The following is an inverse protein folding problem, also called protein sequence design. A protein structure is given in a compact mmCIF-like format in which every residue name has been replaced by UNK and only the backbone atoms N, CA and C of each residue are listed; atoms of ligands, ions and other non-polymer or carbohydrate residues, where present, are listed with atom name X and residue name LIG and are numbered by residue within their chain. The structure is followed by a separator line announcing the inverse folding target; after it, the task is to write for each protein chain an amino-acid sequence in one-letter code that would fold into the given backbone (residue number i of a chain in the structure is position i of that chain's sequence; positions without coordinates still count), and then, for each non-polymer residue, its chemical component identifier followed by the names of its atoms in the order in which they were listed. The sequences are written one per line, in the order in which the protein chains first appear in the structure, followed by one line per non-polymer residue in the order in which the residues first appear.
data_IF_756835149078
#
_entry.id   IF_756835149078
#
_cell.length_a   1.000
_cell.length_b   1.000
_cell.length_c   1.000
_cell.angle_alpha   90.00
_cell.angle_beta   90.00
_cell.angle_gamma   90.00
#
_symmetry.space_group_name_H-M   'P 1'
#
loop_
_entity.id
_entity.type
_entity.pdbx_description
1 polymer ?
#
# COMPACT_ATOMS: atom_id res chain seq x y z
N UNK A 1 -51.56 -9.86 -2.43
CA UNK A 1 -50.56 -10.40 -2.91
C UNK A 1 -49.93 -10.03 -3.94
N UNK A 2 -48.60 -9.27 -4.00
CA UNK A 2 -47.37 -9.03 -4.67
C UNK A 2 -46.36 -8.52 -3.65
N UNK A 3 -45.34 -9.55 -3.64
CA UNK A 3 -44.27 -9.22 -2.90
C UNK A 3 -43.35 -9.07 -4.08
N UNK A 4 -42.51 -7.97 -4.16
CA UNK A 4 -41.64 -7.45 -4.61
C UNK A 4 -40.32 -7.82 -4.15
N UNK A 5 -39.58 -9.20 -4.46
CA UNK A 5 -37.97 -9.01 -4.25
C UNK A 5 -36.97 -7.89 -4.77
N UNK A 6 -36.96 -6.98 -3.79
CA UNK A 6 -35.30 -6.72 -3.85
C UNK A 6 -33.89 -7.23 -3.82
N UNK A 7 -33.52 -7.90 -4.72
CA UNK A 7 -31.56 -8.18 -4.83
C UNK A 7 -31.24 -7.40 -3.87
N UNK A 8 -30.49 -8.31 -2.82
CA UNK A 8 -29.54 -7.33 -2.44
C UNK A 8 -28.74 -6.46 -2.89
N UNK A 9 -28.06 -5.59 -2.76
CA UNK A 9 -26.98 -5.13 -3.29
C UNK A 9 -25.55 -5.48 -3.26
N UNK A 10 -24.53 -6.03 -4.54
CA UNK A 10 -23.16 -6.53 -3.95
C UNK A 10 -22.33 -5.69 -3.67
N UNK A 11 -21.28 -6.57 -3.07
CA UNK A 11 -20.17 -6.15 -2.95
C UNK A 11 -20.03 -4.83 -1.54
N UNK A 12 -19.35 -5.45 -0.10
CA UNK A 12 -18.41 -4.93 0.64
C UNK A 12 -17.24 -5.25 0.41
N UNK A 13 -17.33 -3.86 -0.99
CA UNK A 13 -15.63 -4.05 -1.88
C UNK A 13 -15.43 -2.41 -0.62
N UNK A 14 -14.34 -2.60 -0.41
CA UNK A 14 -13.28 -1.67 0.33
C UNK A 14 -13.38 -0.41 -0.70
N UNK A 15 -13.96 0.56 -1.11
CA UNK A 15 -13.07 1.62 -1.50
C UNK A 15 -12.57 2.58 -0.99
N UNK A 16 -11.17 3.18 -1.61
CA UNK A 16 -10.48 4.28 -1.37
C UNK A 16 -9.32 4.03 -0.71
N UNK A 17 -8.24 4.11 -0.41
CA UNK A 17 -6.98 4.04 0.44
C UNK A 17 -6.97 5.52 1.81
N UNK A 18 -7.74 6.29 1.51
CA UNK A 18 -8.33 7.40 1.99
C UNK A 18 -9.11 6.98 3.36
N UNK A 19 -10.47 6.39 2.72
CA UNK A 19 -11.24 5.47 3.33
C UNK A 19 -10.65 4.47 4.31
N UNK A 20 -9.44 3.71 3.94
CA UNK A 20 -9.03 2.99 5.04
C UNK A 20 -8.20 3.58 5.96
N UNK A 21 -6.96 4.52 5.71
CA UNK A 21 -6.28 4.94 6.22
C UNK A 21 -6.94 5.84 7.75
N UNK A 22 -8.02 6.01 7.71
CA UNK A 22 -8.99 6.75 9.03
C UNK A 22 -8.85 5.91 9.92
N UNK A 23 -9.01 4.96 10.18
CA UNK A 23 -9.43 4.01 11.23
C UNK A 23 -8.39 4.04 11.84
N UNK A 24 -7.10 3.94 11.65
CA UNK A 24 -5.83 3.14 12.67
C UNK A 24 -5.05 4.73 13.23
N UNK A 25 -4.88 5.73 12.31
CA UNK A 25 -4.54 6.96 12.73
C UNK A 25 -4.83 7.38 13.96
N UNK A 26 -6.28 7.41 14.23
CA UNK A 26 -6.59 7.60 15.84
C UNK A 26 -6.54 6.66 17.06
N UNK A 27 -5.67 5.80 16.49
CA UNK A 27 -5.77 4.40 17.52
C UNK A 27 -4.70 4.50 17.89
N UNK A 28 -3.51 5.44 17.63
CA UNK A 28 -2.24 5.63 18.02
C UNK A 28 -2.25 7.45 18.69
N UNK A 29 -2.71 7.99 18.12
CA UNK A 29 -2.95 9.73 18.24
C UNK A 29 -3.47 10.14 19.64
N UNK A 30 -4.98 10.26 19.65
CA UNK A 30 -5.77 10.39 20.75
C UNK A 30 -6.01 9.40 21.83
N UNK A 31 -6.43 8.23 21.21
CA UNK A 31 -7.30 7.36 21.87
C UNK A 31 -6.70 6.03 22.57
N UNK A 32 -5.07 5.81 22.24
CA UNK A 32 -3.95 5.14 23.33
C UNK A 32 -4.66 3.62 23.14
N UNK A 33 -5.39 3.10 21.90
CA UNK A 33 -6.27 1.88 21.69
C UNK A 33 -5.24 0.77 20.34
N UNK A 34 -3.78 0.66 21.31
CA UNK A 34 -2.56 0.19 20.54
C UNK A 34 -2.99 -1.67 20.19
N UNK A 35 -3.99 -2.01 20.66
CA UNK A 35 -4.14 -3.12 20.75
C UNK A 35 -5.02 -3.20 19.45
N UNK A 36 -6.02 -2.37 19.62
CA UNK A 36 -7.11 -2.39 18.35
C UNK A 36 -6.03 -1.51 16.98
N UNK A 37 -5.19 -1.21 17.30
CA UNK A 37 -3.77 -1.06 16.06
C UNK A 37 -3.16 -2.32 15.62
N UNK A 38 -3.53 -2.95 16.34
CA UNK A 38 -2.63 -4.09 16.25
C UNK A 38 -3.37 -5.24 15.04
N UNK A 39 -4.45 -5.23 15.09
CA UNK A 39 -5.37 -5.99 14.19
C UNK A 39 -5.34 -5.71 13.16
N UNK A 40 -4.74 -4.13 12.52
CA UNK A 40 -4.73 -4.10 10.93
C UNK A 40 -3.49 -4.72 10.73
N UNK A 41 -2.23 -4.53 11.74
CA UNK A 41 -1.03 -4.76 11.47
C UNK A 41 -0.69 -6.12 11.11
N UNK A 42 -1.59 -6.91 11.90
CA UNK A 42 -1.77 -8.68 11.83
C UNK A 42 -2.29 -8.88 10.76
N UNK A 43 -3.25 -8.28 10.48
CA UNK A 43 -4.07 -8.82 8.97
C UNK A 43 -2.87 -8.37 8.02
N UNK A 44 -2.41 -6.94 7.72
CA UNK A 44 -1.44 -7.28 6.74
C UNK A 44 -0.16 -7.88 6.48
N UNK A 45 0.31 -8.19 8.64
CA UNK A 45 1.16 -9.44 8.02
C UNK A 45 0.97 -10.50 7.51
N UNK A 46 -0.02 -11.04 8.25
CA UNK A 46 -0.71 -12.32 7.50
C UNK A 46 -0.56 -12.60 6.15
N UNK A 47 -1.28 -11.52 4.83
CA UNK A 47 -0.96 -11.71 3.99
C UNK A 47 0.29 -11.16 2.89
N UNK A 48 1.12 -10.89 3.67
CA UNK A 48 2.67 -11.02 3.26
C UNK A 48 2.61 -11.77 2.10
N UNK A 49 2.91 -13.24 2.41
CA UNK A 49 3.19 -14.08 0.97
C UNK A 49 1.79 -13.75 -0.10
N UNK A 50 0.84 -13.65 -0.06
CA UNK A 50 -0.12 -13.05 -1.20
C UNK A 50 0.66 -11.55 -1.95
N UNK A 51 0.89 -10.87 -0.98
CA UNK A 51 1.71 -9.77 -1.62
C UNK A 51 3.33 -10.04 -2.32
N UNK A 52 3.99 -10.71 -1.70
CA UNK A 52 4.78 -11.26 -2.52
C UNK A 52 4.93 -12.21 -3.47
N UNK A 53 3.70 -13.14 -3.67
CA UNK A 53 3.28 -13.66 -4.71
C UNK A 53 2.86 -12.81 -5.68
N UNK A 54 2.07 -11.71 -5.50
CA UNK A 54 1.57 -10.50 -6.29
C UNK A 54 3.00 -10.02 -7.21
N UNK A 55 3.62 -9.20 -6.45
CA UNK A 55 4.80 -8.52 -6.74
C UNK A 55 5.28 -9.71 -7.52
N UNK A 56 5.88 -10.49 -7.46
CA UNK A 56 6.53 -11.39 -8.69
C UNK A 56 5.37 -11.87 -9.65
N UNK A 57 4.46 -12.34 -9.42
CA UNK A 57 3.72 -12.26 -10.95
C UNK A 57 3.60 -11.31 -11.62
N UNK A 58 2.76 -10.40 -10.61
CA UNK A 58 1.98 -9.11 -11.85
C UNK A 58 3.48 -8.32 -12.30
N UNK A 59 4.55 -7.84 -11.33
CA UNK A 59 5.35 -6.60 -11.35
C UNK A 59 6.71 -7.32 -11.87
N UNK A 60 6.86 -8.88 -11.84
CA UNK A 60 7.92 -8.91 -12.08
C UNK A 60 9.60 -8.93 -11.52
N UNK A 61 8.80 -8.68 -10.28
CA UNK A 61 9.77 -8.19 -9.06
C UNK A 61 10.43 -9.72 -8.41
N UNK A 62 11.51 -9.83 -8.25
CA UNK A 62 12.54 -11.33 -7.98
C UNK A 62 12.09 -11.36 -5.93
N UNK A 63 12.30 -9.95 -5.50
CA UNK A 63 12.51 -10.03 -4.19
C UNK A 63 11.53 -9.04 -3.61
N UNK A 64 10.86 -9.71 -2.33
CA UNK A 64 10.05 -8.46 -1.67
C UNK A 64 8.78 -8.53 -1.53
N UNK A 65 8.07 -7.39 -1.76
CA UNK A 65 6.20 -7.60 -1.95
C UNK A 65 5.70 -6.67 -2.30
N UNK A 66 4.77 -6.18 -2.83
CA UNK A 66 4.03 -5.21 -3.30
C UNK A 66 2.79 -5.34 -2.24
N UNK A 67 1.64 -4.42 -1.99
CA UNK A 67 0.63 -4.77 -1.34
C UNK A 67 -0.13 -3.40 -2.90
N UNK A 68 -1.06 -3.95 -3.60
CA UNK A 68 -2.32 -3.63 -4.04
C UNK A 68 -3.62 -2.75 -3.40
N UNK A 69 -2.93 -1.39 -4.21
CA UNK A 69 -4.14 -0.63 -3.70
C UNK A 69 -5.31 -1.07 -3.63
N UNK A 70 -5.93 -2.53 -4.07
CA UNK A 70 -7.27 -2.24 -3.68
C UNK A 70 -6.99 -4.01 -3.66
N UNK A 71 -7.76 -4.42 -2.60
CA UNK A 71 -7.52 -6.28 -2.26
C UNK A 71 -9.04 -6.44 -1.98
N UNK A 72 -9.31 -7.88 -1.98
CA UNK A 72 -9.83 -8.66 -1.36
C UNK A 72 -9.65 -9.12 0.05
N UNK A 73 -10.50 -9.33 1.09
CA UNK A 73 -9.96 -9.81 2.17
C UNK A 73 -9.32 -10.98 2.52
N UNK A 74 -8.85 -12.32 1.19
CA UNK A 74 -7.69 -12.76 1.08
C UNK A 74 -6.23 -12.54 0.73
N UNK A 75 -6.60 -11.04 0.71
CA UNK A 75 -5.33 -10.08 0.34
C UNK A 75 -4.70 -10.16 -0.96
N UNK A 76 -5.47 -10.73 -2.14
CA UNK A 76 -5.50 -10.81 -3.34
C UNK A 76 -5.82 -9.23 -4.34
N UNK A 77 -5.08 -9.01 -4.72
CA UNK A 77 -5.26 -7.73 -5.94
C UNK A 77 -6.40 -7.95 -6.58
N UNK A 78 -7.66 -6.63 -6.32
CA UNK A 78 -8.77 -6.63 -7.52
C UNK A 78 -8.56 -5.66 -8.35
N UNK A 79 -8.88 -6.47 -9.70
CA UNK A 79 -8.88 -5.57 -11.21
C UNK A 79 -9.66 -4.73 -10.39
N UNK A 80 -9.83 -3.12 -10.98
CA UNK A 80 -10.68 -2.37 -11.85
C UNK A 80 -10.06 -0.95 -12.63
N UNK A 81 -10.43 -0.06 -11.54
CA UNK A 81 -9.32 1.26 -11.80
C UNK A 81 -7.71 1.30 -11.58
N UNK A 82 -6.76 0.72 -13.24
CA UNK A 82 -5.91 -0.04 -12.58
C UNK A 82 -4.76 1.32 -12.19
N UNK A 83 -4.55 2.86 -13.05
CA UNK A 83 -4.09 3.61 -11.99
C UNK A 83 -3.70 3.76 -10.77
N UNK A 84 -5.25 3.42 -10.14
CA UNK A 84 -4.90 3.59 -8.80
C UNK A 84 -4.95 1.60 -8.11
N UNK A 85 -5.39 0.87 -8.48
CA UNK A 85 -5.64 -0.51 -8.07
C UNK A 85 -4.26 -1.28 -7.80
N UNK A 86 -3.30 -0.54 -8.91
CA UNK A 86 -2.03 -1.48 -8.91
C UNK A 86 -0.94 -0.46 -9.27
N UNK A 87 -1.35 0.74 -8.11
CA UNK A 87 -0.04 1.45 -7.72
C UNK A 87 1.16 0.85 -6.60
N UNK A 88 2.22 0.97 -7.51
CA UNK A 88 2.97 -0.43 -6.32
C UNK A 88 3.92 0.83 -5.42
N UNK A 89 3.55 2.09 -5.30
CA UNK A 89 3.79 2.74 -3.91
C UNK A 89 2.47 2.14 -2.77
N UNK A 90 1.69 1.74 -2.62
CA UNK A 90 0.48 1.87 -1.85
C UNK A 90 1.39 0.94 -0.35
N UNK A 91 1.62 -0.09 -0.87
CA UNK A 91 2.51 -0.59 0.57
C UNK A 91 3.37 0.41 0.70
N UNK A 92 4.10 1.00 0.28
CA UNK A 92 4.90 2.19 1.18
C UNK A 92 3.78 2.60 2.02
N UNK A 93 2.86 3.07 1.79
CA UNK A 93 1.94 4.19 2.54
C UNK A 93 1.62 3.07 3.52
N UNK A 94 1.11 1.28 3.51
CA UNK A 94 0.78 0.43 4.63
C UNK A 94 2.24 0.55 5.79
N UNK A 95 2.68 0.42 5.08
CA UNK A 95 4.45 0.29 5.97
C UNK A 95 4.63 1.63 7.10
N UNK A 96 4.28 2.64 6.31
CA UNK A 96 3.62 3.56 7.37
C UNK A 96 2.86 3.51 9.04
N UNK A 97 2.15 2.27 8.85
CA UNK A 97 1.21 2.02 9.90
C UNK A 97 2.40 1.04 10.92
N UNK A 98 2.82 0.55 10.63
CA UNK A 98 4.02 -0.37 11.20
C UNK A 98 4.80 0.45 12.04
N UNK A 99 5.59 1.59 11.11
CA UNK A 99 6.37 2.26 11.35
C UNK A 99 6.04 2.92 12.59
N UNK A 100 4.68 3.65 12.54
CA UNK A 100 4.10 4.17 14.13
C UNK A 100 4.12 3.96 14.79
N UNK A 101 3.52 2.19 14.55
CA UNK A 101 2.96 1.75 16.07
C UNK A 101 4.90 1.24 16.52
N UNK A 102 5.66 0.82 15.50
CA UNK A 102 6.87 0.93 16.67
C UNK A 102 7.16 2.37 17.65
N UNK A 103 7.21 3.36 16.69
CA UNK A 103 7.35 4.92 17.28
C UNK A 103 6.56 5.26 18.29
N UNK A 104 5.81 4.54 18.35
CA UNK A 104 4.85 4.93 19.47
C UNK A 104 4.75 4.07 20.79
N UNK A 105 5.11 2.70 20.99
CA UNK A 105 5.46 1.69 21.46
C UNK A 105 7.13 1.80 21.97
N UNK A 106 7.49 2.06 21.41
CA UNK A 106 9.28 1.63 21.36
C UNK A 106 9.44 0.42 21.40
N UNK A 107 9.09 -0.59 21.26
CA UNK A 107 9.60 -1.77 21.71
C UNK A 107 10.51 -2.37 20.09
N UNK A 108 11.72 -2.67 20.93
CA UNK A 108 12.85 -3.19 19.98
C UNK A 108 12.17 -4.32 19.14
N UNK A 109 11.40 -5.47 19.78
CA UNK A 109 11.20 -6.61 19.06
C UNK A 109 10.37 -6.07 17.55
N UNK A 110 9.03 -5.67 18.01
CA UNK A 110 8.21 -5.46 16.95
C UNK A 110 9.33 -4.43 16.04
N UNK A 111 9.92 -3.58 16.40
CA UNK A 111 10.98 -3.63 15.63
C UNK A 111 11.72 -4.30 13.96
N UNK A 112 12.23 -5.05 15.39
CA UNK A 112 13.04 -6.40 14.53
C UNK A 112 12.60 -7.37 13.55
N UNK A 113 11.33 -7.76 14.31
CA UNK A 113 10.72 -9.09 14.00
C UNK A 113 9.83 -8.45 13.30
N UNK A 114 8.78 -7.42 13.14
CA UNK A 114 8.00 -7.18 12.30
C UNK A 114 8.08 -5.75 11.42
N UNK A 115 8.26 -4.61 11.95
CA UNK A 115 8.24 -3.39 11.49
C UNK A 115 9.31 -2.78 10.38
N UNK A 116 10.36 -3.25 10.68
CA UNK A 116 11.59 -3.28 9.97
C UNK A 116 11.52 -4.36 8.58
N UNK A 117 11.38 -5.35 8.42
CA UNK A 117 10.85 -6.49 7.47
C UNK A 117 9.98 -6.60 6.53
N UNK A 118 8.65 -5.49 7.06
CA UNK A 118 7.67 -5.46 6.28
C UNK A 118 8.15 -4.23 5.90
N UNK A 119 8.83 -2.66 6.20
CA UNK A 119 9.29 -1.72 5.44
C UNK A 119 10.53 -1.86 4.23
N UNK A 120 11.61 -3.36 4.67
CA UNK A 120 12.64 -3.63 3.58
C UNK A 120 12.34 -4.69 2.66
N UNK A 121 11.26 -5.53 2.98
CA UNK A 121 10.32 -5.87 1.96
C UNK A 121 10.04 -5.41 0.64
N UNK A 122 9.06 -4.20 1.15
CA UNK A 122 8.38 -3.24 0.06
C UNK A 122 9.86 -2.43 -0.36
N UNK A 123 10.53 -2.03 0.12
CA UNK A 123 12.06 -1.21 -0.38
C UNK A 123 12.64 -2.31 -1.51
N UNK A 124 12.80 -3.23 -1.33
CA UNK A 124 13.40 -4.15 -2.04
C UNK A 124 12.77 -4.39 -3.29
N UNK A 125 11.65 -4.56 -3.15
CA UNK A 125 10.85 -4.36 -4.74
C UNK A 125 10.52 -3.43 -5.10
N UNK A 126 10.85 -1.94 -4.46
CA UNK A 126 10.22 -0.67 -5.27
C UNK A 126 11.47 -0.28 -5.99
N UNK A 127 12.87 -1.03 -5.50
CA UNK A 127 14.25 -0.65 -6.15
C UNK A 127 14.01 -1.47 -7.04
N UNK A 128 13.47 -3.10 -7.13
CA UNK A 128 13.65 -3.47 -8.34
C UNK A 128 12.55 -2.55 -10.02
N UNK A 129 11.93 -1.89 -9.57
CA UNK A 129 11.14 -1.64 -10.16
C UNK A 129 11.85 -0.11 -10.64
N UNK A 130 12.52 0.38 -9.58
CA UNK A 130 12.98 1.71 -9.93
C UNK A 130 13.77 1.78 -11.29
N UNK A 131 13.87 2.64 -12.08
CA UNK A 131 14.49 2.90 -13.75
C UNK A 131 15.02 4.59 -14.02
N UNK A 132 16.43 4.66 -14.22
CA UNK A 132 17.09 5.71 -14.33
C UNK A 132 16.47 6.64 -15.09
N UNK A 133 16.12 7.93 -14.84
CA UNK A 133 15.46 8.85 -15.96
C UNK A 133 16.60 9.06 -17.10
N UNK A 134 16.10 9.35 -18.34
CA UNK A 134 17.41 9.50 -19.43
C UNK A 134 17.57 10.86 -19.50
N UNK A 135 17.06 12.12 -18.77
CA UNK A 135 17.72 13.28 -18.34
C UNK A 135 18.20 13.56 -17.82
N UNK A 136 17.50 12.81 -16.75
CA UNK A 136 18.34 13.53 -14.87
C UNK A 136 19.14 12.19 -14.45
N UNK A 137 19.13 10.81 -15.20
CA UNK A 137 19.86 9.82 -14.33
C UNK A 137 19.19 9.94 -13.05
N UNK A 138 18.26 10.11 -12.26
CA UNK A 138 18.19 10.39 -11.40
C UNK A 138 16.56 8.50 -11.34
N UNK A 139 16.71 7.88 -10.38
CA UNK A 139 15.54 6.82 -10.24
C UNK A 139 14.40 7.49 -10.04
N UNK A 140 13.21 6.79 -11.24
CA UNK A 140 11.82 7.08 -11.23
C UNK A 140 11.24 5.22 -11.51
N UNK A 141 9.66 5.22 -11.06
CA UNK A 141 9.00 4.71 -11.25
C UNK A 141 8.40 4.37 -12.99
N UNK A 142 8.57 3.62 -13.72
CA UNK A 142 8.13 3.87 -15.08
C UNK A 142 7.10 4.08 -15.50
N UNK A 143 5.60 3.77 -15.02
CA UNK A 143 4.27 4.12 -14.46
C UNK A 143 4.61 5.14 -12.78
N UNK A 144 3.85 5.90 -12.93
CA UNK A 144 3.63 6.73 -11.98
C UNK A 144 2.30 7.43 -12.43
N UNK A 145 0.97 7.70 -10.98
CA UNK A 145 -0.22 7.83 -11.10
C UNK A 145 0.03 8.70 -9.79
N UNK A 146 -1.07 9.41 -9.72
CA UNK A 146 -2.16 10.68 -8.15
C UNK A 146 -3.54 9.53 -8.21
N UNK A 147 -3.73 8.63 -7.33
CA UNK A 147 -5.12 8.16 -6.47
C UNK A 147 -5.71 9.42 -7.23
N UNK A 148 -7.13 8.39 -8.00
CA UNK A 148 -7.87 9.76 -8.40
C UNK A 148 -7.73 10.62 -9.50
N UNK A 149 -7.03 11.17 -9.98
CA UNK A 149 -6.38 12.25 -10.45
C UNK A 149 -6.53 11.41 -11.93
N UNK A 150 -7.12 12.04 -13.33
CA UNK A 150 -7.91 11.98 -14.31
C UNK A 150 -8.84 10.15 -14.44
N UNK A 151 -9.27 10.19 -13.43
CA UNK A 151 -10.10 9.02 -13.67
C UNK A 151 -9.06 7.66 -14.20
N UNK A 152 -10.25 6.70 -14.97
CA UNK A 152 -9.38 5.59 -15.34
C UNK A 152 -9.44 5.23 -16.95
N UNK A 153 -8.56 6.75 -17.28
CA UNK A 153 -8.02 6.77 -18.67
C UNK A 153 -6.61 7.19 -18.60
N UNK A 154 -5.43 7.00 -20.09
CA UNK A 154 -4.48 7.19 -19.85
C UNK A 154 -3.80 8.18 -19.46
N UNK A 155 -4.16 9.41 -19.26
CA UNK A 155 -4.52 11.04 -19.01
C UNK A 155 -3.01 10.65 -17.64
N UNK A 156 -4.12 9.73 -16.74
CA UNK A 156 -3.59 9.16 -15.31
C UNK A 156 -2.22 8.85 -14.74
N UNK A 157 -1.68 8.41 -15.89
CA UNK A 157 -0.04 8.23 -15.88
C UNK A 157 0.48 9.73 -16.03
N UNK A 158 1.49 9.99 -15.21
CA UNK A 158 1.93 11.32 -14.82
C UNK A 158 3.42 11.26 -15.03
N UNK A 159 4.15 12.12 -15.69
CA UNK A 159 5.50 11.81 -15.62
C UNK A 159 6.08 13.18 -15.13
N UNK A 160 7.52 13.44 -14.42
CA UNK A 160 7.81 12.14 -14.10
C UNK A 160 7.47 11.17 -13.13
N UNK A 161 6.98 11.97 -11.97
CA UNK A 161 6.47 11.19 -10.89
C UNK A 161 4.84 11.68 -10.34
N UNK A 162 4.06 11.10 -9.93
CA UNK A 162 3.73 11.98 -9.08
C UNK A 162 3.69 12.80 -7.75
N UNK A 163 3.55 13.48 -6.76
CA UNK A 163 3.64 13.91 -6.17
C UNK A 163 3.59 12.87 -4.75
N UNK A 164 3.02 12.07 -4.46
CA UNK A 164 2.09 11.35 -4.08
C UNK A 164 3.16 9.85 -3.98
N UNK A 165 3.20 9.55 -5.67
CA UNK A 165 4.43 8.27 -5.57
C UNK A 165 5.93 8.93 -4.84
N UNK A 166 6.63 10.13 -5.41
CA UNK A 166 7.50 10.94 -4.72
C UNK A 166 7.96 10.95 -3.63
N UNK A 167 6.27 11.42 -2.20
CA UNK A 167 6.66 11.35 -1.10
C UNK A 167 6.69 10.18 -0.53
N UNK A 168 5.64 8.74 -0.75
CA UNK A 168 5.87 7.55 -0.19
C UNK A 168 7.13 7.08 -0.75
N UNK A 169 7.99 7.28 -1.82
CA UNK A 169 9.32 6.98 -2.21
C UNK A 169 10.23 7.46 -1.48
N UNK A 170 10.65 8.71 -1.07
CA UNK A 170 11.25 9.62 -0.04
C UNK A 170 10.84 8.76 1.56
N UNK A 171 9.57 9.17 1.78
CA UNK A 171 9.46 8.09 3.17
C UNK A 171 9.85 6.54 3.11
N UNK A 172 9.52 6.21 2.82
CA UNK A 172 10.18 4.62 2.67
C UNK A 172 11.74 4.63 2.99
N UNK A 173 12.48 5.03 2.01
CA UNK A 173 14.13 5.05 1.80
C UNK A 173 14.26 5.46 2.84
N UNK A 174 14.24 6.72 3.51
CA UNK A 174 14.24 7.46 4.68
C UNK A 174 14.24 7.11 5.76
N UNK A 175 12.97 5.53 6.12
CA UNK A 175 12.60 5.17 7.00
C UNK A 175 13.45 3.80 7.08
N UNK A 176 14.23 3.20 6.43
CA UNK A 176 14.65 2.12 6.39
C UNK A 176 16.68 2.98 6.20
N UNK A 177 16.81 3.66 5.57
CA UNK A 177 18.55 4.32 6.34
C UNK A 177 18.77 4.66 7.67
#
# INVERSE_FOLDING_TARGET
MQFTGRRPNASCASSSPTARTAPWWPAYLASGHFDQGLSFLDFMWSHRPVHERFARDFFGVKQGMIVPGVMALDGRAMGSWFPYTLSPTMGAWVAQSFYWHWRYEMDPRFLADRAYPYCAAIGEALVELLRPDARTGHLRLPLSSSPEIHGNSQRAWLTPHSNCDHALLQWLFLANA
#
